data_IF_723836715208
#
_entry.id   IF_723836715208
#
_cell.length_a   1.000
_cell.length_b   1.000
_cell.length_c   1.000
_cell.angle_alpha   90.00
_cell.angle_beta   90.00
_cell.angle_gamma   90.00
#
_symmetry.space_group_name_H-M   'P 1'
#
loop_
_entity.id
_entity.type
_entity.pdbx_description
1 polymer ?
#
# COMPACT_ATOMS: atom_id res chain seq x y z
N UNK A 1 23.28 -21.42 -24.37
CA UNK A 1 23.28 -20.15 -24.50
C UNK A 1 21.92 -19.62 -24.48
N UNK A 2 21.40 -19.72 -23.26
CA UNK A 2 19.96 -19.17 -23.57
C UNK A 2 20.15 -18.02 -22.42
N UNK A 3 19.36 -17.22 -23.96
CA UNK A 3 19.02 -15.97 -23.80
C UNK A 3 17.76 -16.06 -22.75
N UNK A 4 17.68 -15.83 -21.97
CA UNK A 4 16.63 -14.89 -20.63
C UNK A 4 16.01 -13.72 -21.70
N UNK A 5 15.16 -13.95 -22.29
CA UNK A 5 14.51 -12.67 -22.78
C UNK A 5 13.37 -12.84 -21.97
N UNK A 6 13.33 -12.05 -20.55
CA UNK A 6 12.81 -12.02 -19.42
C UNK A 6 11.56 -10.59 -19.82
N UNK A 7 11.47 -9.71 -20.49
CA UNK A 7 10.78 -8.55 -20.48
C UNK A 7 10.65 -8.13 -22.51
N UNK A 8 10.19 -9.37 -23.02
CA UNK A 8 9.96 -8.49 -24.27
C UNK A 8 8.59 -8.53 -25.21
N UNK A 9 7.65 -9.20 -23.68
CA UNK A 9 6.34 -8.39 -23.92
C UNK A 9 6.11 -7.36 -23.52
N UNK A 10 6.05 -6.07 -24.38
CA UNK A 10 5.52 -4.86 -24.24
C UNK A 10 4.60 -4.49 -22.79
N UNK A 11 4.96 -4.08 -21.59
CA UNK A 11 3.87 -3.70 -20.79
C UNK A 11 2.85 -2.90 -21.26
N UNK A 12 1.66 -3.48 -21.43
CA UNK A 12 0.54 -2.37 -21.68
C UNK A 12 0.14 -2.12 -20.05
N UNK A 13 0.92 -0.98 -19.47
CA UNK A 13 0.54 0.15 -18.40
C UNK A 13 -0.62 0.57 -18.12
N UNK A 14 -1.18 -0.31 -16.94
CA UNK A 14 -2.64 0.70 -17.24
C UNK A 14 -2.73 1.51 -16.24
N UNK A 15 -1.84 2.46 -15.90
CA UNK A 15 -1.90 3.99 -15.52
C UNK A 15 -2.21 4.85 -16.12
N UNK A 16 -3.39 4.64 -16.65
CA UNK A 16 -4.22 6.19 -17.26
C UNK A 16 -4.90 6.85 -15.92
N UNK A 17 -4.27 7.78 -15.72
CA UNK A 17 -5.46 9.29 -15.75
C UNK A 17 -5.92 9.24 -16.86
N UNK A 18 -6.94 8.70 -17.09
CA UNK A 18 -7.89 9.45 -18.29
C UNK A 18 -8.46 10.34 -17.74
N UNK A 19 -7.49 11.19 -18.88
CA UNK A 19 -7.66 12.99 -19.00
C UNK A 19 -8.90 13.49 -19.28
N UNK A 20 -10.20 12.58 -19.29
CA UNK A 20 -11.33 12.92 -19.60
C UNK A 20 -12.15 12.77 -18.64
N UNK A 21 -11.96 12.11 -17.50
CA UNK A 21 -12.60 12.15 -15.99
C UNK A 21 -12.26 12.89 -15.26
N UNK A 22 -11.07 13.13 -15.04
CA UNK A 22 -10.65 14.33 -13.72
C UNK A 22 -10.71 15.68 -14.54
N UNK A 23 -11.83 16.25 -14.74
CA UNK A 23 -12.21 17.28 -14.32
C UNK A 23 -11.62 18.11 -13.01
N UNK A 24 -10.50 18.62 -12.73
CA UNK A 24 -10.56 19.37 -12.01
C UNK A 24 -9.87 20.84 -12.68
N UNK A 25 -11.67 21.20 -12.03
CA UNK A 25 -10.79 22.64 -12.22
C UNK A 25 -9.91 23.43 -11.67
N UNK A 26 -9.13 23.79 -12.16
CA UNK A 26 -7.77 24.63 -11.79
C UNK A 26 -8.44 25.98 -10.69
N UNK A 27 -8.42 25.78 -9.34
CA UNK A 27 -8.79 26.65 -8.71
C UNK A 27 -7.31 27.28 -8.95
N UNK A 28 -7.32 28.38 -9.51
CA UNK A 28 -5.98 29.18 -9.77
C UNK A 28 -4.67 29.10 -10.15
N UNK A 29 -4.57 28.57 -11.67
CA UNK A 29 -2.86 28.15 -11.97
C UNK A 29 -2.22 28.89 -12.02
N UNK A 30 -2.30 30.10 -10.74
CA UNK A 30 -0.40 30.29 -10.85
C UNK A 30 0.57 29.08 -11.32
N UNK A 31 1.39 29.36 -12.12
CA UNK A 31 2.68 28.21 -12.25
C UNK A 31 3.91 28.62 -11.35
N UNK A 32 3.97 28.27 -10.39
CA UNK A 32 4.66 28.37 -9.28
C UNK A 32 5.61 27.02 -10.11
N UNK A 33 6.42 26.90 -10.50
CA UNK A 33 7.53 26.24 -10.82
C UNK A 33 8.52 26.04 -9.34
N UNK A 34 7.96 25.43 -8.64
CA UNK A 34 8.74 25.15 -7.23
C UNK A 34 8.62 23.92 -7.45
N UNK A 35 10.47 23.42 -7.84
CA UNK A 35 10.69 22.51 -7.72
C UNK A 35 10.53 21.56 -6.38
N UNK A 36 10.24 19.99 -6.07
CA UNK A 36 9.91 19.95 -4.91
C UNK A 36 10.43 19.44 -3.87
N UNK A 37 11.24 21.09 -3.29
CA UNK A 37 12.09 21.29 -2.20
C UNK A 37 11.28 21.72 -0.82
N UNK A 38 10.30 21.19 -1.25
CA UNK A 38 8.93 21.13 -0.64
C UNK A 38 9.04 20.29 0.94
N UNK A 39 8.24 20.76 2.09
CA UNK A 39 8.53 19.76 3.04
C UNK A 39 7.10 18.75 2.57
N UNK A 40 7.51 17.53 2.70
CA UNK A 40 6.84 16.56 2.98
C UNK A 40 5.72 16.14 3.54
N UNK A 41 4.34 16.16 2.50
CA UNK A 41 3.22 16.34 3.22
C UNK A 41 2.81 14.64 4.03
N UNK A 42 2.21 15.24 4.91
CA UNK A 42 1.67 14.57 6.14
C UNK A 42 0.61 13.36 5.41
N UNK A 43 0.34 11.92 6.08
CA UNK A 43 -0.89 11.52 5.55
C UNK A 43 -2.10 12.42 5.37
N UNK A 44 -2.58 12.92 6.06
CA UNK A 44 -3.33 13.86 6.64
C UNK A 44 -3.91 14.73 5.51
N UNK A 45 -2.37 15.91 5.79
CA UNK A 45 -2.35 16.73 4.59
C UNK A 45 -2.61 16.58 3.48
N UNK A 46 -2.65 15.15 3.06
CA UNK A 46 -2.61 14.51 1.48
C UNK A 46 -3.83 13.93 1.03
N UNK A 47 -4.83 13.51 2.48
CA UNK A 47 -6.35 13.39 2.23
C UNK A 47 -6.50 14.13 2.10
N UNK A 48 -6.54 15.53 3.04
CA UNK A 48 -7.17 16.87 2.76
C UNK A 48 -6.92 17.43 1.56
N UNK A 49 -5.54 17.28 0.62
CA UNK A 49 -5.68 18.33 -0.62
C UNK A 49 -6.09 16.89 -1.94
N UNK A 50 -6.27 15.65 -1.58
CA UNK A 50 -7.17 15.14 -2.55
C UNK A 50 -8.11 14.28 -1.89
N UNK A 51 -9.30 14.94 -1.47
CA UNK A 51 -10.93 14.83 -1.13
C UNK A 51 -11.17 14.16 -1.93
N UNK A 52 -10.80 14.20 -3.65
CA UNK A 52 -11.65 13.18 -4.76
C UNK A 52 -11.12 12.72 -5.29
N UNK A 53 -10.69 11.39 -4.31
CA UNK A 53 -10.04 10.23 -5.11
C UNK A 53 -11.26 9.27 -5.02
N UNK A 54 -11.31 8.38 -6.70
CA UNK A 54 -11.71 8.01 -7.01
C UNK A 54 -12.57 6.84 -6.05
N UNK A 55 -13.33 6.42 -5.27
CA UNK A 55 -13.60 5.02 -4.89
C UNK A 55 -12.96 3.87 -5.23
N UNK A 56 -12.98 2.65 -4.70
CA UNK A 56 -11.41 1.99 -4.34
C UNK A 56 -10.29 2.01 -5.42
N UNK A 57 -9.91 3.08 -4.81
CA UNK A 57 -8.30 3.72 -5.77
C UNK A 57 -7.62 3.66 -4.32
N UNK A 58 -6.19 3.18 -3.93
CA UNK A 58 -5.30 4.08 -3.16
C UNK A 58 -4.46 5.36 -3.71
N UNK A 59 -4.19 5.75 -2.87
CA UNK A 59 -2.78 6.93 -3.14
C UNK A 59 -1.65 6.29 -3.02
N UNK A 60 -0.75 7.05 -3.67
CA UNK A 60 0.67 5.82 -3.58
C UNK A 60 1.38 7.54 -2.89
N UNK A 61 1.23 8.56 -3.54
CA UNK A 61 2.11 9.51 -3.39
C UNK A 61 1.93 10.94 -4.46
N UNK A 62 2.78 11.74 -4.36
CA UNK A 62 2.46 13.06 -5.45
C UNK A 62 4.24 13.28 -6.10
N UNK A 63 3.50 12.84 -7.91
CA UNK A 63 4.85 13.42 -8.62
C UNK A 63 5.17 14.98 -8.52
N UNK A 64 6.54 14.97 -9.19
CA UNK A 64 6.96 16.52 -9.01
C UNK A 64 5.93 17.95 -9.59
N UNK A 65 5.54 17.45 -10.54
CA UNK A 65 4.33 18.11 -11.63
C UNK A 65 2.80 18.12 -10.13
N UNK A 66 3.12 18.04 -9.04
CA UNK A 66 1.84 17.92 -7.69
C UNK A 66 0.65 17.28 -8.14
N UNK A 67 0.87 16.02 -8.81
CA UNK A 67 -0.13 15.00 -9.18
C UNK A 67 -0.38 13.58 -8.48
N UNK A 68 -1.24 13.39 -8.06
CA UNK A 68 -0.98 12.08 -6.86
C UNK A 68 -1.31 11.10 -8.31
N UNK A 69 -0.36 10.10 -7.64
CA UNK A 69 -0.21 8.54 -8.17
C UNK A 69 -1.16 8.16 -7.57
N UNK A 70 -1.77 7.19 -8.09
CA UNK A 70 -3.11 6.44 -7.82
C UNK A 70 -3.39 4.93 -8.02
N UNK A 71 -3.52 4.22 -7.19
CA UNK A 71 -3.81 2.71 -7.75
C UNK A 71 -5.35 2.43 -7.74
N UNK A 72 -5.60 2.05 -9.34
CA UNK A 72 -6.94 1.82 -9.05
C UNK A 72 -7.88 0.31 -8.87
N UNK A 73 -7.87 0.13 -7.38
CA UNK A 73 -8.24 -1.49 -7.47
C UNK A 73 -9.20 -2.21 -8.50
N UNK A 74 -10.26 -1.29 -9.15
CA UNK A 74 -11.06 -1.79 -10.36
C UNK A 74 -10.38 -2.12 -11.51
N UNK A 75 -9.09 -1.85 -11.73
CA UNK A 75 -8.54 -1.53 -12.74
C UNK A 75 -7.93 -3.08 -13.39
N UNK A 76 -8.24 -4.17 -13.45
CA UNK A 76 -7.67 -5.31 -13.66
C UNK A 76 -6.58 -5.80 -14.86
N UNK A 77 -6.14 -4.46 -15.04
CA UNK A 77 -5.09 -4.36 -16.10
C UNK A 77 -3.55 -4.07 -15.12
N UNK A 78 -3.70 -3.59 -14.08
CA UNK A 78 -2.67 -3.54 -13.41
C UNK A 78 -1.74 -4.68 -13.14
N UNK A 79 -2.39 -5.88 -12.73
CA UNK A 79 -2.09 -6.87 -12.43
C UNK A 79 -1.71 -6.70 -10.79
N UNK A 80 -0.65 -7.71 -9.93
CA UNK A 80 -0.89 -7.20 -8.58
C UNK A 80 1.01 -6.30 -8.63
N UNK A 81 1.09 -5.89 -7.05
CA UNK A 81 1.90 -4.91 -7.68
C UNK A 81 2.94 -5.52 -6.57
N UNK A 82 4.41 -5.05 -6.82
CA UNK A 82 5.36 -5.42 -6.18
C UNK A 82 6.08 -4.16 -6.32
N UNK A 83 6.90 -3.72 -4.70
CA UNK A 83 7.75 -3.01 -4.45
C UNK A 83 8.97 -3.31 -4.31
N UNK A 84 10.13 -2.76 -4.87
CA UNK A 84 11.40 -3.68 -5.21
C UNK A 84 11.97 -2.37 -3.95
N UNK A 85 13.44 -2.59 -3.79
CA UNK A 85 14.22 -1.74 -3.23
C UNK A 85 15.38 -2.12 -2.10
N UNK A 86 16.37 -1.44 -1.83
CA UNK A 86 17.33 -1.89 -0.90
C UNK A 86 16.83 -1.98 0.30
N UNK A 87 17.12 -2.46 1.53
CA UNK A 87 16.62 -2.58 2.68
C UNK A 87 16.80 -1.30 3.50
N UNK A 88 15.94 -0.64 4.05
CA UNK A 88 15.59 0.28 4.13
C UNK A 88 14.85 1.91 3.35
N UNK A 89 15.18 1.33 2.32
CA UNK A 89 14.36 2.19 1.19
C UNK A 89 12.57 2.37 1.49
N UNK A 90 12.51 2.05 2.46
CA UNK A 90 10.54 2.45 2.93
C UNK A 90 9.53 1.63 1.95
N UNK A 91 9.85 0.36 1.99
CA UNK A 91 9.27 -0.71 1.12
C UNK A 91 7.47 -0.72 2.12
N UNK A 92 7.85 -1.03 3.22
CA UNK A 92 6.60 -1.49 4.45
C UNK A 92 5.86 -0.01 4.76
N UNK A 93 6.38 1.04 5.06
CA UNK A 93 5.82 3.27 4.92
C UNK A 93 5.22 2.79 3.81
N UNK A 94 5.64 2.18 2.16
CA UNK A 94 4.42 2.73 1.33
C UNK A 94 3.20 1.75 0.78
N UNK A 95 3.81 0.34 1.50
CA UNK A 95 2.69 -0.64 2.01
C UNK A 95 1.19 -0.04 2.99
N UNK A 96 1.96 0.66 3.70
CA UNK A 96 1.04 0.74 5.10
C UNK A 96 0.51 2.12 4.62
N UNK A 97 0.91 2.77 3.75
CA UNK A 97 0.43 4.10 2.77
C UNK A 97 -0.65 3.55 2.27
N UNK A 98 -0.49 2.22 1.03
CA UNK A 98 -1.64 1.85 0.20
C UNK A 98 -2.43 1.25 0.67
N UNK A 99 -2.28 0.20 2.33
CA UNK A 99 -3.72 0.14 3.34
C UNK A 99 -4.17 1.23 3.63
N UNK A 100 -3.61 2.42 4.19
CA UNK A 100 -4.31 3.41 4.79
C UNK A 100 -5.15 4.04 3.82
N UNK A 101 -4.73 4.68 2.58
CA UNK A 101 -5.42 5.24 1.76
C UNK A 101 -6.73 4.20 1.17
N UNK A 102 -6.17 3.28 0.97
CA UNK A 102 -7.49 2.52 0.66
C UNK A 102 -8.96 2.14 1.59
N UNK A 103 -8.30 2.08 2.57
CA UNK A 103 -9.26 2.19 3.71
C UNK A 103 -9.93 3.11 4.29
N UNK A 104 -9.53 4.60 3.45
CA UNK A 104 -9.72 5.48 4.04
C UNK A 104 -11.31 6.11 3.60
N UNK A 105 -11.41 5.45 2.15
CA UNK A 105 -12.89 5.74 1.52
C UNK A 105 -13.99 5.02 2.02
N UNK A 106 -14.36 5.97 2.45
CA UNK A 106 -15.99 5.36 3.32
C UNK A 106 -17.04 5.54 2.01
N UNK A 107 -17.23 4.45 1.67
CA UNK A 107 -18.04 3.75 0.50
C UNK A 107 -18.81 2.07 1.12
N UNK A 108 -19.85 2.47 0.13
CA UNK A 108 -20.78 1.02 0.31
C UNK A 108 -20.38 -0.20 0.60
N UNK A 109 -18.99 -0.18 -0.39
CA UNK A 109 -17.98 -1.59 -0.80
C UNK A 109 -16.80 -1.48 0.18
N UNK A 110 -17.01 -1.43 1.35
CA UNK A 110 -15.43 -1.30 2.16
C UNK A 110 -14.33 -2.18 1.60
N UNK A 111 -13.23 -1.81 1.71
CA UNK A 111 -12.19 -2.95 0.99
C UNK A 111 -11.79 -3.02 1.77
N UNK A 112 -11.63 -5.01 2.13
CA UNK A 112 -11.02 -5.43 2.73
C UNK A 112 -9.44 -5.29 2.58
N UNK A 113 -8.74 -6.32 4.07
CA UNK A 113 -7.31 -6.66 3.36
C UNK A 113 -7.02 -7.79 4.71
N UNK A 114 -5.67 -7.86 4.19
CA UNK A 114 -4.88 -9.37 5.14
C UNK A 114 -3.57 -8.51 4.62
N UNK A 115 -2.91 -8.76 6.17
CA UNK A 115 -1.29 -8.95 6.27
C UNK A 115 -0.62 -9.58 5.96
N UNK A 116 0.68 -10.38 5.54
CA UNK A 116 1.62 -11.30 6.14
C UNK A 116 3.05 -10.94 5.82
N UNK A 117 3.28 -10.73 7.22
CA UNK A 117 5.15 -10.10 7.68
C UNK A 117 5.44 -10.42 8.86
N UNK A 118 6.64 -10.36 8.68
CA UNK A 118 7.94 -10.81 9.60
C UNK A 118 7.52 -9.23 10.84
N UNK A 119 6.96 -8.47 10.60
CA UNK A 119 7.19 -7.46 11.58
C UNK A 119 5.76 -6.77 11.79
N UNK A 120 5.27 -7.41 12.59
CA UNK A 120 3.96 -7.90 12.80
C UNK A 120 3.50 -5.86 13.57
N UNK A 121 4.74 -5.52 14.29
CA UNK A 121 4.91 -3.87 15.09
C UNK A 121 4.31 -2.90 14.19
N UNK A 122 4.83 -3.22 12.79
CA UNK A 122 4.93 -2.04 12.02
C UNK A 122 3.31 -1.75 10.97
N UNK A 123 2.30 -3.00 11.94
CA UNK A 123 0.82 -2.69 11.69
C UNK A 123 -0.26 -3.06 12.44
N UNK A 124 0.12 -2.87 14.00
CA UNK A 124 -0.78 -2.62 14.67
C UNK A 124 -1.83 -1.73 14.88
N UNK A 125 -1.50 -0.47 14.27
CA UNK A 125 -2.26 0.77 14.37
C UNK A 125 -3.50 0.29 13.12
N UNK A 126 -3.27 -0.19 12.03
CA UNK A 126 -3.82 -0.90 10.91
C UNK A 126 -4.93 -2.12 11.01
N UNK A 127 -4.07 -2.76 11.92
CA UNK A 127 -4.86 -3.70 12.19
C UNK A 127 -6.02 -3.54 12.83
N UNK A 128 -5.44 -2.80 14.36
CA UNK A 128 -6.84 -2.39 15.46
C UNK A 128 -7.89 -1.59 14.35
N UNK A 129 -7.46 -0.57 14.18
CA UNK A 129 -8.52 0.41 13.18
C UNK A 129 -9.03 -0.72 11.88
N UNK A 130 -8.69 -1.54 11.15
CA UNK A 130 -9.32 -2.62 10.39
C UNK A 130 -10.29 -3.57 11.13
N UNK A 131 -9.99 -4.09 12.47
CA UNK A 131 -10.81 -5.25 13.22
C UNK A 131 -12.10 -3.87 13.60
N UNK A 132 -11.67 -3.11 14.46
CA UNK A 132 -12.96 -1.93 14.55
C UNK A 132 -13.56 -1.43 13.75
N UNK A 133 -13.52 -1.23 12.11
CA UNK A 133 -14.29 -1.00 10.76
C UNK A 133 -14.55 -2.46 10.16
N UNK A 134 -14.09 -3.66 10.56
CA UNK A 134 -14.48 -4.85 10.29
C UNK A 134 -13.76 -4.75 8.73
N UNK A 135 -12.64 -4.44 8.67
CA UNK A 135 -11.85 -4.37 7.30
C UNK A 135 -10.98 -5.69 7.29
N UNK A 136 -10.03 -5.56 8.46
CA UNK A 136 -8.58 -6.47 8.30
C UNK A 136 -9.59 -7.85 8.22
N UNK A 137 -9.13 -9.06 7.89
CA UNK A 137 -9.14 -10.51 7.94
C UNK A 137 -7.91 -11.03 9.18
N UNK A 138 -6.59 -10.43 9.59
CA UNK A 138 -5.83 -10.69 9.86
C UNK A 138 -4.52 -10.33 9.83
N UNK A 139 -3.35 -10.29 10.14
CA UNK A 139 -2.01 -10.03 10.32
C UNK A 139 -1.37 -11.32 10.45
N UNK A 140 -0.74 -11.49 9.94
CA UNK A 140 0.22 -13.30 10.22
C UNK A 140 1.38 -13.11 9.83
N UNK A 141 2.61 -13.69 10.69
CA UNK A 141 3.52 -14.52 10.13
C UNK A 141 3.73 -15.35 9.19
N UNK A 142 5.20 -15.18 8.23
CA UNK A 142 4.95 -16.50 7.44
C UNK A 142 4.84 -17.91 8.17
N UNK A 143 5.99 -18.27 9.54
CA UNK A 143 5.23 -19.55 9.95
C UNK A 143 4.04 -19.70 10.96
N UNK A 144 3.01 -18.73 10.78
CA UNK A 144 1.85 -19.12 11.38
C UNK A 144 1.00 -20.23 10.75
N UNK A 145 0.49 -21.02 11.89
CA UNK A 145 0.14 -22.13 10.99
C UNK A 145 -1.45 -21.85 10.84
N UNK A 146 -2.06 -21.00 11.20
CA UNK A 146 -3.41 -19.71 10.43
C UNK A 146 -3.38 -19.83 9.23
N UNK A 147 -1.79 -19.40 8.87
CA UNK A 147 -1.77 -18.64 7.13
C UNK A 147 -2.14 -19.78 6.06
N UNK A 148 -1.75 -20.64 6.40
CA UNK A 148 -1.78 -22.27 5.53
C UNK A 148 -3.70 -22.22 5.30
N UNK A 149 -3.89 -22.20 6.26
CA UNK A 149 -5.25 -21.88 6.26
C UNK A 149 -6.37 -20.31 5.76
N UNK A 150 -6.07 -19.75 6.52
CA UNK A 150 -6.01 -18.06 5.53
C UNK A 150 -6.08 -18.37 4.01
N UNK A 151 -4.78 -18.88 3.71
CA UNK A 151 -4.69 -18.82 1.96
C UNK A 151 -5.85 -19.27 1.17
N UNK A 152 -5.60 -20.57 2.18
CA UNK A 152 -6.78 -21.62 1.49
C UNK A 152 -8.26 -20.90 1.56
N UNK A 153 -8.45 -20.17 2.14
CA UNK A 153 -10.09 -19.64 2.32
C UNK A 153 -9.80 -18.34 1.50
N UNK A 154 -8.40 -17.43 1.04
CA UNK A 154 -8.50 -16.70 0.08
C UNK A 154 -8.60 -17.42 -1.49
N UNK A 155 -7.98 -18.56 -1.63
CA UNK A 155 -8.48 -19.10 -2.71
C UNK A 155 -9.50 -19.67 -3.08
N UNK A 156 -10.27 -20.34 -2.28
CA UNK A 156 -11.64 -20.57 -2.49
C UNK A 156 -12.49 -19.42 -2.67
N UNK A 157 -12.36 -18.21 -2.07
CA UNK A 157 -13.03 -17.00 -2.20
C UNK A 157 -12.89 -16.59 -3.53
N UNK A 158 -11.48 -16.95 -4.72
CA UNK A 158 -10.86 -16.49 -6.03
C UNK A 158 -11.79 -17.14 -6.46
N UNK A 159 -12.25 -18.84 -6.27
CA UNK A 159 -12.98 -19.38 -7.48
C UNK A 159 -14.22 -19.07 -7.30
N UNK A 160 -14.95 -18.82 -5.72
CA UNK A 160 -16.51 -18.89 -5.80
C UNK A 160 -16.90 -17.04 -6.62
N UNK A 161 -15.85 -16.23 -6.19
CA UNK A 161 -16.27 -14.97 -7.20
C UNK A 161 -15.75 -14.95 -8.53
N UNK A 162 -15.01 -15.32 -8.84
CA UNK A 162 -14.68 -16.02 -10.38
C UNK A 162 -16.03 -16.78 -11.08
N UNK A 163 -16.69 -17.48 -10.00
CA UNK A 163 -17.83 -18.07 -10.70
C UNK A 163 -19.19 -17.69 -10.80
N UNK A 164 -19.36 -16.82 -9.77
CA UNK A 164 -20.44 -16.04 -9.49
C UNK A 164 -20.95 -14.61 -10.28
N UNK A 165 -19.08 -13.99 -11.07
CA UNK A 165 -19.82 -12.97 -11.00
C UNK A 165 -20.14 -11.65 -10.04
N UNK A 166 -20.19 -12.06 -9.00
CA UNK A 166 -20.79 -11.15 -7.88
C UNK A 166 -19.95 -9.78 -7.33
N UNK A 167 -20.65 -8.85 -8.15
CA UNK A 167 -19.97 -7.52 -7.54
C UNK A 167 -19.87 -7.54 -5.49
N UNK A 168 -18.23 -7.87 -5.73
CA UNK A 168 -17.74 -7.93 -3.47
C UNK A 168 -16.74 -7.03 -3.55
N UNK A 169 -16.62 -6.45 -2.59
CA UNK A 169 -15.33 -5.81 -1.65
C UNK A 169 -14.43 -5.88 -2.00
N UNK A 170 -12.97 -5.21 -2.66
CA UNK A 170 -12.08 -5.31 -2.89
C UNK A 170 -11.12 -6.24 -1.80
N UNK A 171 -10.18 -7.10 -2.13
CA UNK A 171 -9.43 -7.72 -0.97
C UNK A 171 -7.56 -7.44 -1.01
N UNK A 172 -7.42 -6.70 -0.65
CA UNK A 172 -5.96 -6.27 -0.42
C UNK A 172 -5.59 -7.03 0.16
N UNK A 173 -4.33 -8.46 -0.35
CA UNK A 173 -3.60 -9.32 0.53
C UNK A 173 -2.14 -8.76 0.26
N UNK A 174 -1.60 -8.57 1.41
CA UNK A 174 -0.36 -7.87 1.34
C UNK A 174 0.59 -8.78 2.08
N UNK A 175 2.08 -8.85 1.03
CA UNK A 175 3.10 -9.24 1.76
C UNK A 175 4.36 -8.61 1.73
N UNK A 176 4.59 -7.97 3.23
CA UNK A 176 5.82 -7.25 3.56
C UNK A 176 6.84 -8.25 3.55
N UNK A 177 7.28 -8.49 2.52
CA UNK A 177 9.08 -9.08 2.74
C UNK A 177 8.27 -10.74 2.14
N UNK A 178 8.67 -11.09 0.55
CA UNK A 178 7.60 -12.44 0.12
C UNK A 178 8.78 -13.39 -0.40
N UNK A 179 10.31 -12.89 0.05
CA UNK A 179 11.54 -13.89 -0.06
C UNK A 179 11.31 -15.00 1.15
N UNK A 180 10.34 -15.31 1.86
CA UNK A 180 9.74 -16.55 2.59
C UNK A 180 10.07 -17.61 1.35
N UNK A 181 8.87 -17.21 0.47
CA UNK A 181 7.75 -18.03 -0.23
C UNK A 181 8.88 -19.16 -0.95
N UNK A 182 10.18 -19.19 -1.42
CA UNK A 182 10.74 -20.89 -1.72
C UNK A 182 10.55 -21.32 -1.01
N UNK A 183 11.22 -21.14 0.77
CA UNK A 183 11.11 -22.28 1.65
C UNK A 183 9.56 -22.49 2.34
N UNK A 184 8.56 -21.88 2.03
CA UNK A 184 7.01 -21.98 2.01
C UNK A 184 6.46 -23.45 1.89
N UNK A 185 5.55 -23.68 2.87
CA UNK A 185 4.78 -25.09 2.64
C UNK A 185 4.58 -25.03 0.86
N UNK A 186 4.26 -26.31 0.18
CA UNK A 186 3.59 -26.24 -0.98
C UNK A 186 2.45 -25.72 -0.95
N UNK A 187 0.93 -25.62 0.11
CA UNK A 187 0.14 -25.17 -0.18
C UNK A 187 0.15 -23.50 -0.15
N UNK A 188 1.10 -23.14 0.31
CA UNK A 188 1.17 -21.57 0.36
C UNK A 188 1.67 -21.17 -0.46
N UNK A 189 2.36 -21.75 -1.14
CA UNK A 189 2.79 -21.47 -2.68
C UNK A 189 2.21 -22.10 -3.66
N UNK A 190 1.10 -22.93 -3.83
CA UNK A 190 0.24 -22.91 -4.46
C UNK A 190 -0.85 -21.71 -4.32
N UNK A 191 -1.14 -21.71 -3.42
CA UNK A 191 -2.27 -20.36 -3.11
C UNK A 191 -1.99 -19.06 -3.64
N UNK A 192 -0.47 -18.63 -3.21
CA UNK A 192 0.14 -17.07 -3.80
C UNK A 192 0.00 -17.72 -5.48
N UNK A 193 0.36 -18.39 -6.50
CA UNK A 193 0.36 -18.36 -7.68
C UNK A 193 -0.71 -18.40 -8.10
N UNK A 194 -1.97 -19.18 -7.63
CA UNK A 194 -3.28 -18.80 -7.85
C UNK A 194 -3.59 -17.49 -7.75
N UNK A 195 -3.76 -16.72 -6.77
CA UNK A 195 -4.00 -15.20 -5.97
C UNK A 195 -3.42 -14.74 -6.98
N UNK A 196 -2.08 -14.69 -7.55
CA UNK A 196 -1.14 -13.86 -8.90
C UNK A 196 -1.88 -14.01 -10.25
N UNK A 197 -2.58 -15.09 -10.42
CA UNK A 197 -2.64 -15.51 -11.57
C UNK A 197 -4.50 -15.01 -11.93
N UNK A 198 -5.27 -15.19 -10.88
CA UNK A 198 -6.83 -15.04 -10.76
C UNK A 198 -7.28 -13.94 -10.00
N UNK A 199 -6.77 -14.06 -9.06
CA UNK A 199 -6.82 -12.89 -8.03
C UNK A 199 -7.24 -11.61 -8.22
N UNK A 200 -6.96 -11.28 -9.32
CA UNK A 200 -7.50 -10.06 -10.18
C UNK A 200 -8.53 -10.07 -10.41
N UNK A 201 -9.33 -11.08 -11.14
CA UNK A 201 -10.59 -11.47 -11.87
C UNK A 201 -11.73 -11.57 -10.44
N UNK A 202 -10.69 -11.78 -9.47
CA UNK A 202 -11.70 -12.08 -8.56
C UNK A 202 -11.85 -10.48 -7.23
N UNK A 203 -11.17 -9.60 -7.84
CA UNK A 203 -10.94 -8.26 -6.74
C UNK A 203 -10.34 -8.76 -5.80
N UNK A 204 -9.41 -9.92 -5.84
CA UNK A 204 -8.46 -9.86 -5.23
C UNK A 204 -7.00 -9.46 -5.36
N UNK A 205 -6.57 -8.07 -5.14
CA UNK A 205 -5.03 -7.66 -5.14
C UNK A 205 -3.94 -8.43 -3.85
N UNK A 206 -2.86 -8.47 -4.85
CA UNK A 206 -1.56 -9.24 -4.21
C UNK A 206 -0.77 -7.43 -4.30
N UNK A 207 -0.52 -6.92 -3.44
CA UNK A 207 0.95 -5.98 -3.23
C UNK A 207 2.03 -7.03 -2.10
N UNK A 208 3.31 -6.95 -2.80
CA UNK A 208 4.29 -7.77 -2.10
C UNK A 208 5.45 -6.34 -2.16
N UNK A 209 6.19 -6.68 -0.97
CA UNK A 209 7.38 -5.91 -0.72
C UNK A 209 8.39 -6.84 -1.14
N UNK A 210 9.65 -6.42 -1.85
CA UNK A 210 10.74 -7.36 -1.96
C UNK A 210 12.27 -6.74 -1.87
N UNK A 211 12.90 -7.31 -0.84
CA UNK A 211 14.70 -6.71 -1.26
C UNK A 211 15.30 -7.02 -2.51
N UNK A 212 15.81 -5.98 -3.09
CA UNK A 212 16.36 -6.05 -4.59
C UNK A 212 17.48 -7.83 -3.87
N UNK A 213 17.97 -7.92 -3.17
CA UNK A 213 19.10 -8.65 -2.90
C UNK A 213 18.18 -10.46 -3.88
N UNK A 214 17.13 -10.25 -2.95
CA UNK A 214 16.40 -11.33 -3.69
C UNK A 214 15.39 -11.61 -4.49
N UNK A 215 15.56 -10.51 -5.51
CA UNK A 215 14.74 -10.36 -7.04
C UNK A 215 14.88 -11.31 -7.75
N UNK A 216 16.37 -12.20 -7.85
CA UNK A 216 16.47 -12.74 -8.71
C UNK A 216 16.05 -14.19 -8.35
N UNK A 217 16.28 -14.42 -7.03
CA UNK A 217 15.59 -15.46 -6.77
C UNK A 217 14.36 -16.36 -6.56
N UNK A 218 13.72 -14.66 -6.70
CA UNK A 218 12.18 -14.83 -7.24
C UNK A 218 11.66 -14.70 -8.24
N UNK A 219 12.39 -14.48 -9.78
CA UNK A 219 12.18 -14.66 -11.03
C UNK A 219 10.69 -15.54 -11.32
N UNK A 220 10.83 -16.46 -10.62
CA UNK A 220 9.48 -17.37 -10.98
C UNK A 220 8.00 -16.57 -10.83
N UNK A 221 7.99 -15.97 -9.24
CA UNK A 221 7.06 -14.96 -9.26
C UNK A 221 6.95 -13.67 -9.51
N UNK A 222 8.00 -12.72 -9.32
CA UNK A 222 7.99 -11.50 -9.58
C UNK A 222 7.63 -11.71 -11.14
N UNK A 223 7.50 -12.22 -12.17
CA UNK A 223 7.37 -12.10 -13.23
C UNK A 223 5.60 -11.71 -13.73
N UNK A 224 4.80 -12.57 -12.52
CA UNK A 224 3.25 -11.88 -12.48
C UNK A 224 2.99 -11.06 -12.02
N UNK A 225 3.48 -10.22 -11.14
CA UNK A 225 3.65 -8.35 -11.03
C UNK A 225 3.57 -7.78 -12.37
N UNK A 226 2.64 -7.00 -12.50
CA UNK A 226 2.65 -6.31 -13.95
C UNK A 226 2.77 -4.81 -13.31
N UNK A 227 2.02 -4.22 -12.03
CA UNK A 227 2.74 -3.13 -11.51
C UNK A 227 3.99 -3.21 -10.69
N UNK A 228 5.11 -2.45 -11.06
CA UNK A 228 6.24 -2.49 -9.98
C UNK A 228 6.59 -1.32 -9.97
N UNK A 229 6.77 -0.63 -8.31
CA UNK A 229 7.13 0.27 -7.75
C UNK A 229 8.62 0.22 -6.88
N UNK A 230 9.69 1.01 -7.73
CA UNK A 230 11.09 1.32 -7.48
C UNK A 230 11.37 2.06 -6.67
N UNK A 231 12.52 1.70 -5.38
CA UNK A 231 12.48 2.47 -4.05
C UNK A 231 14.47 2.70 -4.54
N UNK A 232 14.93 3.15 -3.48
CA UNK A 232 16.23 3.42 -3.85
C UNK A 232 16.73 2.24 -3.88
N UNK A 233 17.84 1.64 -4.65
CA UNK A 233 18.68 0.16 -4.86
C UNK A 233 20.35 0.99 -5.43
N UNK A 234 21.31 0.52 -5.02
CA UNK A 234 22.26 0.42 -5.74
C UNK A 234 22.42 0.50 -7.34
N UNK A 235 22.93 0.96 -8.31
CA UNK A 235 23.21 1.02 -9.13
C UNK A 235 24.01 -0.39 -9.77
N UNK A 236 24.37 -1.01 -8.76
CA UNK A 236 24.75 -2.42 -9.41
C UNK A 236 23.26 -3.67 -9.16
N UNK A 237 22.72 -3.16 -8.08
CA UNK A 237 21.55 -3.87 -7.77
C UNK A 237 20.63 -3.51 -9.34
N UNK A 238 20.46 -2.29 -9.85
CA UNK A 238 19.52 -2.51 -10.67
C UNK A 238 20.16 -2.71 -11.70
N UNK A 239 21.17 -2.60 -12.11
CA UNK A 239 21.96 -3.60 -13.00
C UNK A 239 21.44 -4.98 -13.65
N UNK A 240 21.58 -5.84 -12.47
CA UNK A 240 21.60 -7.49 -12.35
C UNK A 240 20.74 -7.51 -12.73
N UNK A 241 19.07 -6.87 -12.42
CA UNK A 241 17.87 -6.95 -12.53
C UNK A 241 17.61 -6.22 -13.99
N UNK A 242 18.68 -5.92 -15.11
CA UNK A 242 17.74 -5.41 -15.86
C UNK A 242 16.81 -4.67 -16.00
N UNK A 243 16.17 -4.01 -15.10
CA UNK A 243 14.67 -3.20 -15.20
C UNK A 243 14.99 -2.12 -16.11
N UNK A 244 16.17 -1.24 -16.09
CA UNK A 244 16.03 0.34 -15.96
C UNK A 244 16.84 1.08 -17.21
N UNK A 245 16.68 0.78 -18.45
CA UNK A 245 17.01 1.98 -19.26
C UNK A 245 15.99 3.18 -18.96
N UNK A 246 17.37 4.33 -18.58
CA UNK A 246 16.62 5.49 -18.59
C UNK A 246 16.22 5.60 -16.58
N UNK A 247 16.06 5.34 -15.88
CA UNK A 247 15.97 4.81 -14.27
C UNK A 247 17.70 4.80 -13.27
N UNK A 248 17.76 6.44 -13.03
CA UNK A 248 18.58 6.30 -12.08
C UNK A 248 18.56 6.00 -10.60
N UNK A 249 18.24 4.47 -10.30
CA UNK A 249 17.50 4.26 -8.64
C UNK A 249 18.39 4.41 -7.66
N UNK A 250 19.97 4.79 -7.69
CA UNK A 250 20.35 5.46 -6.73
C UNK A 250 20.44 6.72 -6.52
N UNK A 251 19.50 7.53 -7.12
CA UNK A 251 19.50 9.48 -7.01
C UNK A 251 17.93 9.01 -6.25
N UNK A 252 17.48 7.93 -6.18
CA UNK A 252 15.88 8.21 -5.33
C UNK A 252 16.17 8.23 -3.51
N UNK A 253 15.43 9.28 -3.20
CA UNK A 253 15.66 9.47 -1.99
C UNK A 253 15.61 8.15 -0.97
N UNK A 254 15.81 7.64 0.01
CA UNK A 254 15.70 6.59 0.59
C UNK A 254 14.03 7.03 1.85
N UNK A 255 13.35 5.82 1.22
CA UNK A 255 12.28 6.41 2.72
C UNK A 255 11.44 7.05 2.17
N UNK A 256 11.24 7.88 0.71
CA UNK A 256 10.40 8.66 0.40
C UNK A 256 9.94 8.59 -0.90
N UNK A 257 11.06 8.63 -1.94
CA UNK A 257 11.13 8.51 -3.21
C UNK A 257 10.72 6.95 -4.29
N UNK A 258 9.94 6.95 -4.53
CA UNK A 258 9.54 5.94 -5.70
C UNK A 258 9.11 6.18 -7.16
N UNK A 259 9.60 5.03 -7.88
CA UNK A 259 9.82 5.06 -9.30
C UNK A 259 8.81 4.46 -9.82
N UNK A 260 7.89 4.57 -11.13
CA UNK A 260 7.13 3.52 -11.85
C UNK A 260 7.07 3.91 -13.23
N UNK A 261 7.02 2.86 -13.99
CA UNK A 261 7.01 3.29 -15.14
C UNK A 261 5.87 3.41 -15.54
N UNK A 262 5.17 4.36 -16.05
CA UNK A 262 3.76 4.76 -16.98
C UNK A 262 3.94 5.07 -18.19
N UNK A 263 3.02 4.83 -18.98
CA UNK A 263 3.01 4.64 -20.35
C UNK A 263 4.75 5.03 -21.13
N UNK A 264 5.61 3.62 -20.87
CA UNK A 264 6.62 4.46 -21.26
C UNK A 264 7.65 5.06 -21.25
N UNK A 265 7.33 6.10 -19.84
CA UNK A 265 9.12 6.91 -19.16
C UNK A 265 8.79 6.63 -17.55
N UNK A 266 9.59 6.77 -17.18
CA UNK A 266 9.53 7.40 -15.33
C UNK A 266 8.65 7.85 -14.75
N UNK A 267 7.89 7.94 -13.98
CA UNK A 267 7.29 8.43 -13.20
C UNK A 267 7.82 8.44 -11.87
N UNK A 268 8.70 9.13 -11.13
CA UNK A 268 9.06 9.44 -9.88
C UNK A 268 8.14 10.10 -8.73
N UNK A 269 7.85 9.76 -7.62
CA UNK A 269 6.92 10.62 -7.19
C UNK A 269 7.46 10.25 -5.55
N UNK A 270 6.82 11.01 -4.50
CA UNK A 270 7.14 11.05 -3.45
C UNK A 270 6.16 10.28 -2.48
N UNK A 271 6.10 9.56 -1.30
CA UNK A 271 5.32 8.85 -0.43
C UNK A 271 5.06 10.52 0.57
N UNK A 272 3.74 10.24 0.80
CA UNK A 272 3.43 11.38 2.22
C UNK A 272 4.38 11.22 3.01
N UNK A 273 4.05 11.70 4.59
CA UNK A 273 4.59 11.45 5.61
C UNK A 273 3.94 10.46 6.67
N UNK A 274 4.31 9.12 6.78
CA UNK A 274 3.30 7.97 7.65
C UNK A 274 3.49 8.16 8.87
N UNK A 275 4.28 9.45 9.41
CA UNK A 275 4.38 10.10 10.94
C UNK A 275 2.93 10.27 11.54
N UNK A 276 2.70 9.02 12.85
CA UNK A 276 1.58 8.61 13.03
C UNK A 276 1.36 10.35 13.74
N UNK A 277 0.18 11.03 13.47
CA UNK A 277 0.12 12.08 14.29
C UNK A 277 -0.66 11.65 15.67
N UNK A 278 0.90 11.29 16.60
CA UNK A 278 0.53 10.91 18.21
C UNK A 278 0.21 12.80 18.25
N UNK A 279 -0.95 13.25 17.80
CA UNK A 279 -1.64 13.97 18.57
C UNK A 279 -2.48 13.77 19.44
N UNK A 280 -1.94 13.07 20.68
CA UNK A 280 -1.90 12.76 21.84
C UNK A 280 -1.79 14.01 22.68
N UNK A 281 -1.15 14.91 22.17
CA UNK A 281 -1.65 16.08 23.16
C UNK A 281 -2.89 16.54 23.43
N UNK A 282 -3.99 15.83 23.96
CA UNK A 282 -4.70 16.07 24.70
C UNK A 282 -4.66 16.86 25.65
N UNK A 283 -4.79 18.59 25.30
CA UNK A 283 -4.73 19.08 26.78
C UNK A 283 -5.13 18.47 28.00
N UNK A 284 -3.60 18.54 28.23
CA UNK A 284 -3.42 18.65 29.74
C UNK A 284 -3.54 20.04 30.14
N UNK A 285 -3.60 21.13 29.29
CA UNK A 285 -3.73 22.93 30.09
C UNK A 285 -5.32 22.72 30.47
N UNK A 286 -6.21 21.99 30.83
CA UNK A 286 -7.23 22.70 31.47
C UNK A 286 -8.19 21.89 32.94
N UNK A 287 -6.86 21.25 33.49
CA UNK A 287 -7.42 21.07 34.87
C UNK A 287 -6.47 22.29 36.27
N UNK A 288 -5.54 22.96 36.12
CA UNK A 288 -5.28 23.73 36.59
C UNK A 288 -5.87 25.23 36.61
N UNK A 289 -7.19 25.35 36.60
CA UNK A 289 -7.21 26.67 37.12
C UNK A 289 -8.95 26.39 37.62
N UNK A 290 -8.86 26.11 38.57
CA UNK A 290 -9.81 26.43 39.62
C UNK A 290 -10.00 25.33 41.05
N UNK A 291 -9.10 26.46 41.94
CA UNK A 291 -8.64 25.96 43.24
C UNK A 291 -9.68 27.01 44.08
N UNK A 292 -10.79 26.89 44.20
CA UNK A 292 -11.59 27.87 45.01
C UNK A 292 -12.18 26.86 46.16
N UNK A 293 -11.83 27.39 47.17
CA UNK A 293 -12.37 26.84 48.43
C UNK A 293 -13.99 27.12 48.81
N UNK A 294 -14.65 25.77 49.62
CA UNK A 294 -15.73 25.97 49.86
C UNK A 294 -16.10 24.47 51.07
N UNK A 295 -16.16 24.88 51.96
CA UNK A 295 -16.52 23.39 52.95
C UNK A 295 -18.21 23.55 52.71
N UNK A 296 -18.71 22.23 53.33
CA UNK A 296 -19.78 22.16 54.07
C UNK A 296 -20.33 20.87 53.76
N UNK A 297 -20.28 20.29 54.26
CA UNK A 297 -21.48 18.79 55.33
C UNK A 297 -22.61 18.88 54.36
N UNK A 298 -22.77 17.87 54.07
CA UNK A 298 -23.68 17.11 54.58
C UNK A 298 -23.82 16.05 54.09
N UNK A 299 -24.34 14.70 55.10
CA UNK A 299 -24.54 13.51 55.34
C UNK A 299 -25.87 13.00 54.90
N UNK A 300 -25.75 12.37 54.11
CA UNK A 300 -27.31 10.98 53.94
C UNK A 300 -27.12 10.01 53.62
N UNK A 301 -27.27 9.40 55.15
CA UNK A 301 -28.03 7.70 55.38
C UNK A 301 -28.39 6.58 54.36
N UNK A 302 -27.62 5.75 54.42
CA UNK A 302 -28.18 3.92 54.13
C UNK A 302 -29.91 4.20 53.80
N UNK A 303 -30.45 3.53 53.44
CA UNK A 303 -31.16 2.25 53.28
C UNK A 303 -31.26 1.55 52.15
N UNK A 304 -31.13 0.40 52.05
CA UNK A 304 -31.77 -0.98 51.69
C UNK A 304 -31.27 -1.66 50.34
#
# INVERSE_FOLDING_TARGET
MLKLSLFQDKPRFGFHPSASELRVEPAGARRAHHGLGGERLTLAEFNQRFTQIPQQTAALGVCEDGLPVLLNLNDLRGGPLLVTGDAGCGKTMLLNILLQTALAHDSEQRTLFTVITNQKEDYLEIEQNGLESGQCLGVYEPEDEALVTHLQQVSALIEKRRQRKQDAPPLLVVFDGLEFLPSAPDEIRTSIELLLRNGMEAKIWLAAALKTADCLEMGRWTRHFRTRLIGHMSNQAARRLSLFDGLDAEKLRTGQEFATLAAGKWLIFRTPDAAVTNNLEIEETLLETEGGTGEDNENWDVVV
#
